data_IF_967590005143
#
_entry.id   IF_967590005143
#
_cell.length_a   1.000
_cell.length_b   1.000
_cell.length_c   1.000
_cell.angle_alpha   90.00
_cell.angle_beta   90.00
_cell.angle_gamma   90.00
#
_symmetry.space_group_name_H-M   'P 1'
#
loop_
_entity.id
_entity.type
_entity.pdbx_description
1 polymer ?
#
# COMPACT_ATOMS: atom_id res chain seq x y z
N UNK A 1 2.48 34.31 13.04
CA UNK A 1 1.75 32.53 13.31
C UNK A 1 0.84 32.45 13.21
N UNK A 2 0.16 32.78 12.61
CA UNK A 2 -1.37 32.42 12.16
C UNK A 2 -1.65 31.74 10.56
N UNK A 3 -0.75 32.40 9.33
CA UNK A 3 -0.68 31.73 8.56
C UNK A 3 -0.56 30.34 8.33
N UNK A 4 0.62 30.36 8.72
CA UNK A 4 1.16 28.90 8.31
C UNK A 4 -0.14 27.39 8.70
N UNK A 5 -0.55 28.12 10.14
CA UNK A 5 -2.03 26.91 10.63
C UNK A 5 -2.57 27.10 9.67
N UNK A 6 -3.18 28.08 9.22
CA UNK A 6 -4.34 28.20 7.68
C UNK A 6 -3.78 27.29 6.60
N UNK A 7 -2.38 27.57 6.63
CA UNK A 7 -2.00 26.79 4.94
C UNK A 7 -1.82 25.50 5.57
N UNK A 8 -1.55 24.68 6.81
CA UNK A 8 -1.17 23.47 6.93
C UNK A 8 -2.62 22.96 7.04
N UNK A 9 -3.88 23.68 7.71
CA UNK A 9 -5.05 23.02 8.14
C UNK A 9 -6.09 23.01 6.30
N UNK A 10 -5.83 24.17 5.66
CA UNK A 10 -5.88 23.87 4.39
C UNK A 10 -5.66 23.23 3.68
N UNK A 11 -4.59 22.63 3.50
CA UNK A 11 -4.25 21.36 2.60
C UNK A 11 -4.52 20.16 3.19
N UNK A 12 -4.56 20.30 4.56
CA UNK A 12 -4.94 18.37 4.95
C UNK A 12 -6.48 18.55 4.65
N UNK A 13 -7.52 19.51 4.84
CA UNK A 13 -8.71 20.03 3.66
C UNK A 13 -8.86 19.64 2.58
N UNK A 14 -7.86 20.01 1.67
CA UNK A 14 -8.03 19.85 0.50
C UNK A 14 -7.54 18.18 0.13
N UNK A 15 -7.11 17.73 0.96
CA UNK A 15 -6.08 16.20 0.90
C UNK A 15 -7.55 15.42 1.32
N UNK A 16 -8.72 15.73 2.13
CA UNK A 16 -9.40 14.88 2.40
C UNK A 16 -10.82 15.44 2.10
N UNK A 17 -10.88 16.64 1.19
CA UNK A 17 -11.90 16.94 0.25
C UNK A 17 -11.34 15.95 -1.52
N UNK A 18 -10.53 15.69 -1.60
CA UNK A 18 -9.70 15.10 -2.83
C UNK A 18 -9.53 13.80 -2.86
N UNK A 19 -9.89 13.01 -1.64
CA UNK A 19 -10.32 11.70 -0.99
C UNK A 19 -11.38 11.68 -1.04
N UNK A 20 -12.30 12.52 -0.96
CA UNK A 20 -13.75 12.32 -1.28
C UNK A 20 -14.38 12.04 -2.17
N UNK A 21 -13.54 13.05 -2.74
CA UNK A 21 -13.92 13.22 -4.51
C UNK A 21 -13.30 11.80 -4.91
N UNK A 22 -12.11 11.67 -5.18
CA UNK A 22 -11.94 10.21 -5.56
C UNK A 22 -12.46 9.06 -4.82
N UNK A 23 -12.86 9.13 -3.83
CA UNK A 23 -13.57 7.61 -3.60
C UNK A 23 -15.35 7.89 -4.04
N UNK A 24 -16.09 9.15 -4.05
CA UNK A 24 -17.32 9.03 -4.92
C UNK A 24 -17.20 8.84 -5.91
N UNK A 25 -15.62 9.56 -7.04
CA UNK A 25 -15.62 9.04 -8.47
C UNK A 25 -15.26 7.79 -8.56
N UNK A 26 -14.58 6.63 -7.68
CA UNK A 26 -14.23 5.28 -7.87
C UNK A 26 -15.41 4.97 -7.64
N UNK A 27 -16.75 5.01 -6.64
CA UNK A 27 -17.55 4.29 -6.45
C UNK A 27 -18.43 4.47 -7.69
N UNK A 28 -18.20 6.11 -8.16
CA UNK A 28 -19.11 6.01 -9.43
C UNK A 28 -18.57 5.36 -10.81
N UNK A 29 -17.69 5.07 -10.95
CA UNK A 29 -16.86 5.01 -11.91
C UNK A 29 -16.29 3.19 -11.65
N UNK A 30 -16.62 2.50 -10.43
CA UNK A 30 -17.15 1.26 -10.26
C UNK A 30 -18.60 0.96 -10.33
N UNK A 31 -19.52 1.81 -9.80
CA UNK A 31 -21.06 1.11 -10.19
C UNK A 31 -21.13 1.56 -11.58
N UNK A 32 -20.61 2.52 -12.43
CA UNK A 32 -20.75 2.35 -14.44
C UNK A 32 -19.93 1.40 -14.99
N UNK A 33 -18.71 0.96 -14.41
CA UNK A 33 -18.19 -0.55 -14.95
C UNK A 33 -18.75 -1.47 -14.76
N UNK A 34 -19.35 -1.82 -13.34
CA UNK A 34 -20.30 -3.38 -13.18
C UNK A 34 -21.35 -2.82 -13.61
N UNK A 35 -22.52 -1.90 -13.85
CA UNK A 35 -23.62 -1.67 -14.60
C UNK A 35 -23.41 -1.95 -16.37
N UNK A 36 -22.43 -0.97 -17.06
CA UNK A 36 -22.01 -1.02 -18.35
C UNK A 36 -21.34 -3.06 -18.31
N UNK A 37 -20.34 -3.55 -17.40
CA UNK A 37 -20.11 -4.57 -17.41
C UNK A 37 -21.08 -5.52 -17.26
N UNK A 38 -22.43 -5.32 -17.68
CA UNK A 38 -23.78 -6.41 -18.23
C UNK A 38 -23.04 -6.96 -19.47
N UNK A 39 -21.79 -6.28 -20.36
CA UNK A 39 -21.35 -6.64 -21.64
C UNK A 39 -20.21 -7.57 -21.47
N UNK A 40 -19.29 -7.58 -20.44
CA UNK A 40 -18.66 -8.44 -20.46
C UNK A 40 -18.98 -9.63 -19.93
N UNK A 41 -19.04 -10.82 -19.95
CA UNK A 41 -19.11 -12.15 -18.97
C UNK A 41 -18.04 -11.85 -17.77
N UNK A 42 -18.80 -10.86 -16.91
CA UNK A 42 -17.92 -11.28 -15.57
C UNK A 42 -18.04 -12.59 -15.54
N UNK A 43 -16.93 -13.40 -15.00
CA UNK A 43 -16.69 -14.75 -14.96
C UNK A 43 -17.48 -15.25 -13.75
N UNK A 44 -18.06 -15.77 -13.70
CA UNK A 44 -19.22 -16.85 -12.54
C UNK A 44 -18.21 -17.15 -11.63
N UNK A 45 -16.99 -17.28 -11.77
CA UNK A 45 -15.74 -18.30 -11.25
C UNK A 45 -14.17 -17.55 -11.69
N UNK A 46 -13.66 -17.23 -10.58
CA UNK A 46 -12.25 -17.14 -10.69
C UNK A 46 -11.41 -18.16 -10.73
N UNK A 47 -10.31 -18.46 -10.73
CA UNK A 47 -9.35 -19.39 -10.20
C UNK A 47 -8.77 -18.97 -9.19
N UNK A 48 -8.36 -17.37 -8.85
CA UNK A 48 -7.98 -16.81 -7.17
C UNK A 48 -9.13 -15.54 -7.33
N UNK A 49 -9.41 -15.95 -5.98
CA UNK A 49 -9.89 -14.57 -5.28
C UNK A 49 -8.91 -13.73 -4.13
N UNK A 50 -8.62 -12.91 -4.14
CA UNK A 50 -7.96 -12.24 -3.29
C UNK A 50 -8.00 -10.92 -2.64
N UNK A 51 -7.84 -11.26 -1.31
CA UNK A 51 -9.11 -10.03 -0.55
C UNK A 51 -7.76 -9.22 0.02
N UNK A 52 -8.09 -7.85 -0.30
CA UNK A 52 -7.23 -7.40 0.34
C UNK A 52 -5.77 -7.08 -1.12
N UNK A 53 -6.41 -5.37 -1.52
CA UNK A 53 -5.14 -4.91 -2.54
C UNK A 53 -4.34 -4.48 -1.52
N UNK A 54 -3.57 -4.95 -0.88
CA UNK A 54 -2.52 -4.73 0.12
C UNK A 54 -0.94 -4.23 -0.87
N UNK A 55 -0.43 -4.54 -0.55
CA UNK A 55 1.36 -4.35 -1.13
C UNK A 55 1.89 -6.09 -1.91
N UNK A 56 1.37 -6.96 -0.84
CA UNK A 56 1.16 -8.53 -1.38
C UNK A 56 0.22 -8.56 -2.20
N UNK A 57 -1.31 -8.09 -2.04
CA UNK A 57 -1.98 -8.81 -2.58
C UNK A 57 -1.75 -8.13 -3.98
N UNK A 58 -1.89 -6.71 -4.14
CA UNK A 58 -1.34 -6.51 -5.61
C UNK A 58 -0.29 -6.97 -6.57
N UNK A 59 0.98 -7.53 -6.05
CA UNK A 59 2.21 -8.18 -6.39
C UNK A 59 1.42 -9.91 -6.67
N UNK A 60 0.48 -10.39 -5.78
CA UNK A 60 0.04 -11.59 -5.72
C UNK A 60 -1.24 -11.97 -7.01
N UNK A 61 -1.66 -10.75 -7.36
CA UNK A 61 -2.63 -10.22 -8.21
C UNK A 61 -2.32 -10.41 -9.35
N UNK A 62 -1.25 -9.32 -9.61
CA UNK A 62 -0.46 -8.92 -11.11
C UNK A 62 -0.05 -10.24 -11.77
N UNK A 63 0.76 -10.74 -10.11
CA UNK A 63 1.59 -12.28 -10.81
C UNK A 63 0.30 -13.15 -11.67
N UNK A 64 -0.51 -14.07 -10.53
CA UNK A 64 -1.55 -14.41 -10.93
C UNK A 64 -2.13 -14.25 -12.41
N UNK A 65 -2.61 -12.91 -12.20
CA UNK A 65 -3.43 -12.52 -13.89
C UNK A 65 -2.60 -13.13 -15.00
N UNK A 66 -0.65 -13.18 -15.06
CA UNK A 66 -0.36 -13.51 -16.40
C UNK A 66 -1.19 -15.08 -16.76
N UNK A 67 -1.39 -15.84 -16.15
CA UNK A 67 -1.66 -17.24 -16.20
C UNK A 67 -3.28 -17.34 -15.88
N UNK A 68 -3.71 -16.83 -15.06
CA UNK A 68 -5.11 -16.79 -14.26
C UNK A 68 -6.20 -15.86 -14.25
N UNK A 69 -7.75 -16.48 -14.26
CA UNK A 69 -8.47 -15.55 -13.80
C UNK A 69 -8.22 -15.09 -12.47
N UNK A 70 -8.22 -13.43 -12.22
CA UNK A 70 -8.20 -13.21 -10.47
C UNK A 70 -9.77 -12.05 -10.48
N UNK A 71 -9.87 -12.43 -9.34
CA UNK A 71 -10.55 -11.03 -8.58
C UNK A 71 -10.21 -10.76 -7.28
N UNK A 72 -9.39 -9.43 -7.41
CA UNK A 72 -8.97 -8.71 -6.49
C UNK A 72 -10.44 -7.61 -5.68
N UNK A 73 -10.53 -8.60 -4.38
CA UNK A 73 -11.44 -7.57 -3.34
C UNK A 73 -10.30 -6.30 -2.76
N UNK A 74 -10.72 -5.16 -2.71
CA UNK A 74 -10.28 -4.09 -2.10
C UNK A 74 -11.69 -3.59 -0.97
N UNK A 75 -11.05 -2.86 0.25
CA UNK A 75 -12.41 -2.40 1.30
C UNK A 75 -12.44 -0.62 0.67
N UNK A 76 -11.06 -0.44 0.44
CA UNK A 76 -10.81 1.12 0.19
C UNK A 76 -11.30 1.50 -1.03
N UNK A 77 -10.77 2.82 -1.45
CA UNK A 77 -10.62 3.10 -2.69
C UNK A 77 -9.55 2.97 -3.64
N UNK A 78 -9.67 3.87 -4.84
CA UNK A 78 -7.84 4.64 -5.31
C UNK A 78 -7.16 5.72 -4.38
N UNK A 79 -5.88 5.58 -4.06
CA UNK A 79 -4.88 6.39 -3.25
C UNK A 79 -5.32 7.37 -4.25
N UNK A 80 -5.31 8.77 -3.11
CA UNK A 80 -5.23 10.02 -3.72
C UNK A 80 -3.98 10.26 -4.19
N UNK A 81 -3.90 11.67 -5.02
CA UNK A 81 -2.76 12.18 -6.14
C UNK A 81 -1.33 12.54 -4.85
N UNK A 82 -1.66 12.41 -3.68
CA UNK A 82 -0.97 13.06 -2.63
C UNK A 82 0.08 11.97 -2.18
N UNK A 83 -0.74 10.15 -2.23
CA UNK A 83 0.41 9.46 -2.35
C UNK A 83 1.45 9.01 -2.87
N UNK A 84 1.03 9.57 -4.06
CA UNK A 84 2.31 10.02 -4.81
C UNK A 84 3.57 10.99 -5.39
N UNK A 85 3.64 11.89 -4.19
CA UNK A 85 4.61 12.53 -3.87
C UNK A 85 5.02 12.37 -1.87
N UNK A 86 6.66 12.25 -1.89
CA UNK A 86 6.90 11.38 -1.33
C UNK A 86 6.52 12.78 0.44
N UNK A 87 6.57 14.09 -0.07
CA UNK A 87 6.35 14.84 0.98
C UNK A 87 5.14 15.11 2.08
N UNK A 88 4.12 14.45 0.91
CA UNK A 88 3.16 14.11 2.09
C UNK A 88 2.94 12.92 2.84
N UNK A 89 3.79 12.00 2.75
CA UNK A 89 3.70 10.64 3.53
C UNK A 89 3.08 10.75 4.73
N UNK A 90 2.70 11.33 5.85
CA UNK A 90 2.89 11.57 6.95
C UNK A 90 1.51 12.25 7.12
N UNK A 91 1.02 12.85 5.85
CA UNK A 91 -0.80 13.76 5.92
C UNK A 91 -1.02 12.42 5.25
N UNK A 92 -0.86 11.69 3.92
CA UNK A 92 -2.04 10.80 3.80
C UNK A 92 -1.73 9.52 4.86
N UNK A 93 -0.65 9.02 5.48
CA UNK A 93 -0.82 8.04 7.15
C UNK A 93 -1.59 8.72 8.14
N UNK A 94 -2.01 9.62 8.18
CA UNK A 94 -2.53 10.31 9.40
C UNK A 94 -4.39 10.77 8.94
N UNK A 95 -4.91 10.11 7.51
CA UNK A 95 -5.74 10.83 6.67
C UNK A 95 -6.90 9.63 7.54
N UNK A 96 -8.27 9.84 8.15
CA UNK A 96 -9.11 8.78 8.97
C UNK A 96 -9.96 8.37 7.39
N UNK A 97 -10.00 8.83 6.26
CA UNK A 97 -10.92 8.38 5.16
C UNK A 97 -10.25 7.18 4.23
N UNK A 98 -9.31 6.90 4.34
CA UNK A 98 -8.23 6.45 3.32
C UNK A 98 -7.47 5.49 4.31
N UNK A 99 -6.96 5.41 5.64
CA UNK A 99 -6.71 4.36 6.46
C UNK A 99 -7.53 4.45 7.70
N UNK A 100 -7.10 2.69 8.18
CA UNK A 100 -7.77 2.00 9.25
C UNK A 100 -7.18 2.47 10.47
N UNK A 101 -7.97 3.32 11.20
CA UNK A 101 -7.01 3.22 12.74
C UNK A 101 -7.73 2.44 13.91
N UNK A 102 -6.78 1.15 14.40
CA UNK A 102 -6.86 0.33 15.05
C UNK A 102 -5.91 0.67 16.39
N UNK A 103 -6.39 1.00 17.83
CA UNK A 103 -6.61 1.16 18.81
C UNK A 103 -5.74 0.12 19.67
N UNK A 104 -4.73 -0.42 20.07
CA UNK A 104 -4.23 -1.07 21.53
C UNK A 104 -4.97 -1.85 22.80
N UNK A 105 -4.86 -2.50 23.13
CA UNK A 105 -5.39 -2.44 24.28
C UNK A 105 -4.48 -2.33 25.43
N UNK A 106 -4.91 -1.70 26.34
CA UNK A 106 -4.22 -0.48 26.93
C UNK A 106 -2.16 -1.22 27.68
N UNK A 107 -1.34 -0.94 27.33
CA UNK A 107 -0.10 -1.72 27.11
C UNK A 107 0.38 -1.40 28.50
N UNK A 108 0.80 -2.12 29.70
CA UNK A 108 1.62 -2.33 30.27
C UNK A 108 2.32 -1.22 31.51
N UNK A 109 2.79 -0.52 30.36
CA UNK A 109 4.43 0.39 30.22
C UNK A 109 4.26 1.98 29.52
N UNK A 110 3.03 1.62 28.64
CA UNK A 110 2.92 2.55 27.21
C UNK A 110 1.51 3.10 27.23
N UNK A 111 0.11 3.01 27.60
CA UNK A 111 -0.97 3.52 27.23
C UNK A 111 -1.76 2.46 25.74
N UNK A 112 -2.27 3.50 25.48
CA UNK A 112 -2.92 2.98 24.72
C UNK A 112 -2.03 3.43 23.79
N UNK A 113 -1.53 2.95 22.13
CA UNK A 113 -1.10 3.07 21.20
C UNK A 113 -2.03 2.90 19.72
N UNK A 114 -2.03 3.82 18.93
CA UNK A 114 -2.53 3.73 17.80
C UNK A 114 -1.71 2.96 16.31
N UNK A 115 -2.16 2.18 15.59
CA UNK A 115 -1.34 1.42 14.54
C UNK A 115 -2.54 2.00 13.51
N UNK A 116 -1.82 2.59 12.64
CA UNK A 116 -2.65 2.92 11.01
C UNK A 116 -2.08 1.95 10.16
N UNK A 117 -3.18 1.64 9.17
CA UNK A 117 -3.01 0.65 8.02
C UNK A 117 -3.86 1.32 6.27
N UNK A 118 -3.45 1.14 6.06
CA UNK A 118 -4.12 1.76 4.10
C UNK A 118 -5.11 1.39 4.17
N UNK A 119 -6.23 1.76 3.57
CA UNK A 119 -7.44 1.19 3.20
C UNK A 119 -7.44 2.04 2.29
N UNK A 120 -6.91 1.39 0.88
CA UNK A 120 -6.32 1.90 -0.32
C UNK A 120 -6.07 0.84 -1.27
N UNK A 121 -6.11 1.15 -2.53
CA UNK A 121 -5.42 0.41 -3.60
C UNK A 121 -4.06 0.43 -3.32
N UNK A 122 -2.80 -0.38 -3.07
CA UNK A 122 -1.75 -0.59 -2.49
C UNK A 122 -1.94 -0.58 -1.01
N UNK A 123 -2.46 -0.45 -0.33
CA UNK A 123 -3.03 -0.22 1.29
C UNK A 123 -1.56 0.40 1.67
N UNK A 124 -0.93 -0.66 2.77
CA UNK A 124 0.35 0.06 3.06
C UNK A 124 1.60 0.30 3.12
N UNK A 125 1.49 0.01 1.26
CA UNK A 125 1.95 0.72 0.28
C UNK A 125 2.60 2.00 0.35
N UNK A 126 0.79 2.49 0.00
CA UNK A 126 0.66 3.60 -0.87
C UNK A 126 0.85 4.82 0.20
N UNK A 127 0.72 4.68 1.66
CA UNK A 127 1.04 5.43 2.72
C UNK A 127 2.55 5.52 3.69
N UNK A 128 3.11 4.74 3.16
CA UNK A 128 4.14 4.43 4.13
C UNK A 128 5.13 5.55 4.20
N UNK A 129 6.61 5.30 4.15
CA UNK A 129 7.68 6.32 4.47
C UNK A 129 8.43 6.29 3.83
N UNK A 130 8.05 5.42 2.36
CA UNK A 130 8.81 4.70 1.14
C UNK A 130 10.10 4.16 1.57
N UNK A 131 10.81 3.58 2.61
CA UNK A 131 11.74 3.50 3.45
C UNK A 131 11.60 1.67 2.85
N UNK A 132 13.03 1.46 1.84
CA UNK A 132 13.30 0.52 1.37
C UNK A 132 14.26 -0.18 2.19
N UNK A 133 14.01 -1.19 2.54
CA UNK A 133 15.17 -1.94 3.50
C UNK A 133 14.71 -3.87 3.44
N UNK A 134 15.50 -4.45 2.82
CA UNK A 134 15.44 -5.80 2.71
C UNK A 134 15.61 -6.60 3.99
N UNK A 135 16.07 -6.14 5.44
CA UNK A 135 15.76 -6.65 6.40
C UNK A 135 17.88 -7.01 6.32
N UNK A 136 18.00 -8.00 7.76
CA UNK A 136 19.29 -8.85 7.93
C UNK A 136 19.07 -10.14 7.16
N UNK A 137 20.12 -10.76 6.56
CA UNK A 137 20.18 -12.27 6.55
C UNK A 137 19.37 -12.65 7.58
N UNK A 138 20.24 -13.11 8.36
CA UNK A 138 19.86 -13.53 9.76
C UNK A 138 18.70 -13.73 10.41
N UNK A 139 17.04 -12.70 9.72
CA UNK A 139 16.04 -12.37 9.54
C UNK A 139 15.23 -13.40 9.25
N UNK A 140 16.07 -13.86 8.16
CA UNK A 140 15.45 -14.58 7.10
C UNK A 140 15.70 -16.35 7.36
N UNK A 141 17.14 -16.05 7.61
CA UNK A 141 17.57 -17.63 8.37
C UNK A 141 16.97 -18.03 9.28
N UNK A 142 16.82 -17.33 10.73
CA UNK A 142 16.18 -17.48 11.41
C UNK A 142 14.45 -18.24 11.07
N UNK A 143 13.87 -17.47 10.20
CA UNK A 143 12.13 -18.46 9.88
C UNK A 143 12.60 -19.81 9.19
N UNK A 144 13.81 -19.49 8.22
CA UNK A 144 13.74 -21.01 7.50
C UNK A 144 13.97 -21.77 8.76
N UNK A 145 14.73 -21.76 9.52
CA UNK A 145 14.95 -22.56 11.08
C UNK A 145 13.67 -22.77 11.26
N UNK A 146 12.79 -21.67 11.90
CA UNK A 146 11.89 -22.11 12.14
C UNK A 146 10.67 -22.46 11.73
N UNK A 147 10.67 -22.63 10.55
CA UNK A 147 9.87 -23.29 9.80
C UNK A 147 10.10 -24.83 8.97
N UNK A 148 11.72 -24.83 9.72
CA UNK A 148 11.97 -26.07 8.32
C UNK A 148 11.77 -26.12 7.13
N UNK A 149 12.10 -24.68 6.14
CA UNK A 149 11.88 -24.93 4.81
C UNK A 149 13.25 -23.78 4.42
N UNK A 150 13.39 -24.85 3.74
CA UNK A 150 15.24 -23.71 3.39
C UNK A 150 15.06 -22.66 1.95
N UNK A 151 13.65 -23.05 1.83
CA UNK A 151 13.42 -21.57 0.59
C UNK A 151 13.15 -20.60 1.13
N UNK A 152 12.76 -19.92 2.52
CA UNK A 152 13.41 -18.99 3.25
C UNK A 152 14.41 -18.18 3.69
N UNK A 153 15.10 -19.54 3.58
CA UNK A 153 17.34 -18.92 3.40
C UNK A 153 17.41 -17.18 3.08
N UNK A 154 18.17 -16.78 3.61
CA UNK A 154 18.29 -15.53 2.77
C UNK A 154 19.16 -15.71 1.36
N UNK A 155 19.59 -16.31 0.60
CA UNK A 155 20.58 -16.98 -0.05
C UNK A 155 18.92 -16.91 -0.92
N UNK A 156 18.30 -17.74 -0.70
CA UNK A 156 16.92 -18.46 -1.71
C UNK A 156 16.33 -16.84 -1.88
N UNK A 157 15.62 -16.16 -0.61
CA UNK A 157 14.95 -14.76 -1.12
C UNK A 157 15.73 -14.01 -0.99
N UNK A 158 16.65 -13.13 -1.37
CA UNK A 158 17.50 -12.30 -2.18
C UNK A 158 16.97 -12.29 -3.80
N UNK A 159 17.26 -13.35 -4.21
CA UNK A 159 16.64 -12.89 -5.80
C UNK A 159 15.48 -12.60 -5.82
N UNK A 160 14.69 -12.33 -4.90
CA UNK A 160 12.96 -12.24 -4.87
C UNK A 160 13.29 -10.56 -5.13
N UNK A 161 13.69 -10.53 -4.12
CA UNK A 161 14.30 -8.45 -3.98
C UNK A 161 14.46 -8.03 -4.91
N UNK A 162 15.77 -9.04 -6.02
CA UNK A 162 16.06 -8.32 -6.49
C UNK A 162 15.09 -8.04 -7.80
N UNK A 163 14.61 -9.65 -7.79
CA UNK A 163 13.55 -9.09 -9.01
C UNK A 163 12.44 -8.37 -9.00
N UNK A 164 11.92 -7.70 -7.79
CA UNK A 164 11.27 -6.60 -7.41
C UNK A 164 11.54 -5.23 -7.58
N UNK A 165 12.83 -5.07 -7.29
CA UNK A 165 13.43 -3.64 -7.18
C UNK A 165 13.86 -4.00 -8.67
N UNK A 166 14.06 -1.64 -8.78
CA UNK A 166 14.95 -1.25 -10.08
C UNK A 166 15.69 -0.50 -9.13
N UNK A 167 16.94 -0.49 -9.28
CA UNK A 167 18.20 0.38 -8.47
C UNK A 167 18.27 1.55 -9.20
N UNK A 168 17.42 2.79 -9.45
CA UNK A 168 18.12 3.76 -10.42
C UNK A 168 19.14 4.75 -9.57
N UNK A 169 20.65 4.64 -9.57
CA UNK A 169 21.86 5.46 -9.57
C UNK A 169 21.27 6.83 -10.24
N UNK A 170 21.62 7.81 -9.12
CA UNK A 170 22.18 8.79 -9.64
C UNK A 170 23.52 9.01 -9.61
N UNK A 171 24.19 9.36 -11.21
CA UNK A 171 25.10 9.88 -10.72
C UNK A 171 25.59 10.85 -10.34
N UNK A 172 25.88 11.34 -9.38
CA UNK A 172 25.99 12.99 -8.99
C UNK A 172 27.74 13.01 -9.52
N UNK A 173 27.85 13.95 -10.23
CA UNK A 173 29.51 14.93 -11.00
C UNK A 173 30.12 14.81 -9.79
N UNK A 174 31.32 14.72 -9.74
CA UNK A 174 32.16 14.55 -8.58
C UNK A 174 32.59 16.20 -8.00
N UNK A 175 32.23 17.49 -9.11
CA UNK A 175 32.40 18.32 -9.10
C UNK A 175 31.26 19.17 -8.16
N UNK A 176 30.57 18.58 -6.99
CA UNK A 176 29.88 19.09 -6.33
C UNK A 176 29.62 19.00 -4.85
N UNK A 177 30.91 18.82 -4.86
CA UNK A 177 31.93 18.51 -3.15
C UNK A 177 33.13 19.66 -3.02
#
# INVERSE_FOLDING_TARGET
MEIAAFLLGSVALMIQLFAKQAEIADIAKTTIELENDSSLPLPKTYDFIIVGAGTAGCLLAGRLSEKFSVLLLEAGGSPPPAAAVPFFSGTVGSDPDINYFFKTVDMTYGGVATVHTGKMLGGSGSHNDLVHNRGSPKDYDNVAQLLNDSSWEYENVVEFFKKTETWQRTQHSEEDF
#
